data_IF_263426921242
#
_entry.id   IF_263426921242
#
_cell.length_a   1.000
_cell.length_b   1.000
_cell.length_c   1.000
_cell.angle_alpha   90.00
_cell.angle_beta   90.00
_cell.angle_gamma   90.00
#
_symmetry.space_group_name_H-M   'P 1'
#
loop_
_entity.id
_entity.type
_entity.pdbx_description
1 polymer ?
#
# COMPACT_ATOMS: atom_id res chain seq x y z
N UNK A 1 22.96 -73.18 -0.55
CA UNK A 1 22.46 -72.02 -1.61
C UNK A 1 23.00 -70.91 -2.03
N UNK A 2 22.42 -71.11 -3.68
CA UNK A 2 22.78 -70.62 -4.62
C UNK A 2 23.38 -69.03 -4.43
N UNK A 3 24.91 -68.44 -4.77
CA UNK A 3 25.56 -67.84 -3.98
C UNK A 3 24.80 -66.56 -5.31
N UNK A 4 24.69 -66.46 -6.56
CA UNK A 4 23.83 -65.58 -7.15
C UNK A 4 22.65 -65.23 -6.99
N UNK A 5 21.81 -66.09 -6.06
CA UNK A 5 20.63 -65.37 -5.45
C UNK A 5 20.74 -64.38 -4.65
N UNK A 6 22.27 -64.96 -3.82
CA UNK A 6 22.41 -63.79 -2.95
C UNK A 6 22.83 -62.45 -3.03
N UNK A 7 24.17 -62.63 -4.47
CA UNK A 7 24.15 -61.51 -5.02
C UNK A 7 22.92 -60.48 -5.96
N UNK A 8 22.26 -61.02 -6.17
CA UNK A 8 21.03 -60.94 -6.44
C UNK A 8 19.78 -59.97 -5.57
N UNK A 9 19.43 -60.55 -4.39
CA UNK A 9 18.90 -59.96 -3.20
C UNK A 9 20.00 -58.81 -3.30
N UNK A 10 21.18 -58.93 -2.28
CA UNK A 10 21.79 -57.48 -2.47
C UNK A 10 21.93 -56.62 -3.67
N UNK A 11 21.87 -56.90 -4.39
CA UNK A 11 21.92 -55.94 -5.58
C UNK A 11 20.26 -55.25 -5.05
N UNK A 12 18.88 -55.58 -5.36
CA UNK A 12 18.00 -55.76 -5.39
C UNK A 12 17.73 -54.84 -4.34
N UNK A 13 18.28 -55.00 -3.19
CA UNK A 13 18.47 -54.19 -1.63
C UNK A 13 19.05 -52.57 -1.70
N UNK A 14 20.30 -52.73 -2.87
CA UNK A 14 21.27 -51.93 -3.10
C UNK A 14 20.23 -50.70 -3.88
N UNK A 15 19.55 -50.69 -4.90
CA UNK A 15 18.43 -50.45 -5.95
C UNK A 15 17.51 -49.61 -5.22
N UNK A 16 16.69 -50.61 -4.06
CA UNK A 16 15.85 -49.91 -3.34
C UNK A 16 16.10 -49.02 -2.53
N UNK A 17 17.43 -48.97 -1.58
CA UNK A 17 17.73 -47.69 -0.58
C UNK A 17 18.13 -46.52 -0.95
N UNK A 18 18.94 -46.33 -2.57
CA UNK A 18 19.16 -45.56 -3.40
C UNK A 18 17.69 -44.90 -3.68
N UNK A 19 16.77 -45.41 -4.25
CA UNK A 19 15.32 -45.21 -4.62
C UNK A 19 14.85 -44.51 -3.66
N UNK A 20 14.82 -45.51 -2.37
CA UNK A 20 14.60 -44.48 -0.73
C UNK A 20 15.08 -42.95 -0.81
N UNK A 21 16.44 -43.01 -0.74
CA UNK A 21 17.14 -41.93 -0.50
C UNK A 21 16.65 -40.65 -1.61
N UNK A 22 16.68 -41.00 -2.91
CA UNK A 22 16.52 -39.69 -4.18
C UNK A 22 15.11 -39.60 -3.54
N UNK A 23 14.03 -40.07 -3.19
CA UNK A 23 12.89 -39.74 -2.66
C UNK A 23 12.97 -39.18 -1.73
N UNK A 24 13.46 -39.41 -0.20
CA UNK A 24 13.21 -38.35 0.92
C UNK A 24 14.34 -37.12 0.92
N UNK A 25 15.08 -36.84 -0.23
CA UNK A 25 15.92 -35.57 -0.65
C UNK A 25 14.87 -35.03 -1.62
N UNK A 26 13.99 -35.75 -2.37
CA UNK A 26 13.01 -34.83 -3.47
C UNK A 26 11.83 -34.13 -2.07
N UNK A 27 11.81 -35.22 -1.56
CA UNK A 27 10.40 -34.55 -0.14
C UNK A 27 11.25 -33.50 0.72
N UNK A 28 12.25 -33.91 0.94
CA UNK A 28 13.12 -32.97 1.95
C UNK A 28 12.70 -31.24 1.21
N UNK A 29 13.72 -31.57 -0.33
CA UNK A 29 13.48 -30.12 -1.52
C UNK A 29 12.38 -29.78 -1.44
N UNK A 30 11.30 -30.14 -1.78
CA UNK A 30 9.71 -30.02 -2.33
C UNK A 30 9.22 -29.71 -0.66
N UNK A 31 9.76 -29.72 0.71
CA UNK A 31 9.07 -29.03 1.95
C UNK A 31 9.76 -28.00 2.08
N UNK A 32 10.88 -27.66 1.86
CA UNK A 32 11.77 -26.69 2.00
C UNK A 32 11.30 -25.38 1.16
N UNK A 33 10.97 -25.90 -0.61
CA UNK A 33 10.52 -24.83 -1.51
C UNK A 33 8.91 -24.29 -0.64
N UNK A 34 8.26 -25.62 -0.64
CA UNK A 34 6.74 -24.64 -0.24
C UNK A 34 6.86 -24.10 1.49
N UNK A 35 7.88 -24.53 2.34
CA UNK A 35 8.09 -23.45 3.53
C UNK A 35 8.77 -21.77 3.15
N UNK A 36 9.63 -21.95 2.18
CA UNK A 36 10.13 -20.37 1.43
C UNK A 36 9.02 -19.96 0.82
N UNK A 37 7.84 -20.17 -0.44
CA UNK A 37 6.86 -20.10 -0.23
C UNK A 37 5.96 -19.52 0.52
N UNK A 38 5.50 -20.11 1.37
CA UNK A 38 4.69 -19.82 2.28
C UNK A 38 5.17 -18.62 3.12
N UNK A 39 5.99 -18.56 3.40
CA UNK A 39 7.24 -17.43 4.25
C UNK A 39 6.83 -16.22 3.01
N UNK A 40 7.34 -16.28 1.74
CA UNK A 40 7.14 -15.20 0.84
C UNK A 40 5.50 -14.62 0.90
N UNK A 41 4.92 -15.61 0.50
CA UNK A 41 3.29 -15.39 0.95
C UNK A 41 2.20 -14.13 1.81
N UNK A 42 3.81 -14.90 3.51
CA UNK A 42 3.15 -14.10 4.42
C UNK A 42 3.64 -12.50 4.38
N UNK A 43 4.86 -12.55 3.69
CA UNK A 43 5.56 -11.10 3.50
C UNK A 43 4.81 -10.36 2.91
N UNK A 44 4.08 -11.10 1.75
CA UNK A 44 3.35 -10.34 0.81
C UNK A 44 2.24 -9.62 1.44
N UNK A 45 1.46 -10.59 2.51
CA UNK A 45 0.00 -10.39 2.76
C UNK A 45 0.33 -9.18 3.94
N UNK A 46 1.87 -8.58 4.12
CA UNK A 46 1.63 -7.26 5.27
C UNK A 46 2.78 -6.52 4.50
N UNK A 47 2.13 -6.53 3.28
CA UNK A 47 2.50 -5.64 2.45
C UNK A 47 2.59 -3.61 2.81
N UNK A 48 3.26 -2.95 3.15
CA UNK A 48 2.98 -1.58 3.13
C UNK A 48 2.61 -0.98 1.98
N UNK A 49 1.20 -0.28 2.39
CA UNK A 49 0.87 0.60 2.25
C UNK A 49 1.09 0.80 0.32
N UNK A 50 2.65 1.66 0.24
CA UNK A 50 3.14 1.94 -0.76
C UNK A 50 3.60 0.48 -1.74
N UNK A 51 3.41 -0.44 -1.60
CA UNK A 51 3.88 -1.94 -2.11
C UNK A 51 2.20 -2.21 -2.19
N UNK A 52 1.95 -1.80 -1.93
CA UNK A 52 0.03 -2.60 -2.87
C UNK A 52 0.05 -2.23 -3.97
N UNK A 53 -0.89 -3.36 -4.55
CA UNK A 53 -1.32 -2.87 -5.81
C UNK A 53 -2.70 -2.00 -6.00
N UNK A 54 -2.65 -1.32 -7.14
CA UNK A 54 -3.98 -0.74 -7.01
C UNK A 54 -5.66 -1.27 -6.71
N UNK A 55 -5.79 -2.60 -7.65
CA UNK A 55 -6.59 -3.94 -6.72
C UNK A 55 -6.78 -3.95 -5.33
N UNK A 56 -5.59 -4.00 -4.63
CA UNK A 56 -5.61 -4.47 -3.48
C UNK A 56 -5.60 -3.00 -2.63
N UNK A 57 -5.43 -2.13 -2.60
CA UNK A 57 -6.15 -0.85 -1.75
C UNK A 57 -7.25 -0.53 -2.45
N UNK A 58 -7.82 -1.05 -3.80
CA UNK A 58 -9.55 -0.77 -4.08
C UNK A 58 -10.15 -1.63 -2.50
N UNK A 59 -10.18 -2.85 -2.61
CA UNK A 59 -10.49 -3.85 -1.75
C UNK A 59 -10.39 -3.35 -0.61
N UNK A 60 -9.65 -2.96 0.28
CA UNK A 60 -9.23 -2.24 1.24
C UNK A 60 -9.92 -1.08 1.45
N UNK A 61 -10.07 -0.08 0.61
CA UNK A 61 -10.63 1.15 0.79
C UNK A 61 -12.42 0.19 0.53
N UNK A 62 -12.77 0.03 0.06
CA UNK A 62 -14.39 -0.87 0.00
C UNK A 62 -14.76 -1.21 1.27
N UNK A 63 -13.85 -2.08 1.97
CA UNK A 63 -13.81 -2.33 3.52
C UNK A 63 -14.16 -1.33 4.19
N UNK A 64 -12.89 -0.33 3.81
CA UNK A 64 -13.21 0.38 5.01
C UNK A 64 -14.63 1.75 4.72
N UNK A 65 -14.74 1.66 3.38
CA UNK A 65 -16.27 2.37 3.31
C UNK A 65 -17.30 2.34 4.26
N UNK A 66 -17.20 0.74 4.15
CA UNK A 66 -18.82 -0.23 4.50
C UNK A 66 -18.41 0.07 6.36
N UNK A 67 -17.08 -0.20 7.07
CA UNK A 67 -17.20 -0.22 8.34
C UNK A 67 -17.58 1.15 8.46
N UNK A 68 -17.38 2.09 7.79
CA UNK A 68 -17.07 3.64 8.10
C UNK A 68 -18.61 4.12 8.08
N UNK A 69 -19.40 3.64 6.83
CA UNK A 69 -20.48 4.02 6.94
C UNK A 69 -21.55 3.41 7.58
N UNK A 70 -21.60 2.27 8.13
CA UNK A 70 -21.65 1.33 9.57
C UNK A 70 -21.63 2.09 10.74
N UNK A 71 -20.50 2.77 10.61
CA UNK A 71 -20.00 3.27 12.28
C UNK A 71 -20.91 4.89 12.66
N UNK A 72 -21.31 5.32 11.29
CA UNK A 72 -21.72 6.89 10.97
C UNK A 72 -23.56 6.59 10.44
N UNK A 73 -24.08 5.60 10.61
CA UNK A 73 -25.18 4.91 10.03
C UNK A 73 -25.69 5.56 8.67
N UNK A 74 -25.07 5.59 7.66
CA UNK A 74 -24.85 5.91 6.25
C UNK A 74 -25.88 5.15 5.67
N UNK A 75 -26.82 5.35 4.18
CA UNK A 75 -27.57 4.57 4.16
C UNK A 75 -26.51 3.81 2.76
N UNK A 76 -27.17 2.78 2.50
CA UNK A 76 -26.85 1.90 1.54
C UNK A 76 -26.23 2.55 0.19
N UNK A 77 -27.03 3.74 -0.35
CA UNK A 77 -26.43 4.17 -1.36
C UNK A 77 -25.36 5.45 -1.17
N UNK A 78 -25.15 6.33 -0.26
CA UNK A 78 -24.22 6.79 0.46
C UNK A 78 -22.79 5.87 0.69
N UNK A 79 -22.45 4.83 0.88
CA UNK A 79 -22.11 3.63 0.26
C UNK A 79 -21.31 3.39 -0.27
N UNK A 80 -21.99 3.09 -1.48
CA UNK A 80 -21.84 3.31 -2.99
C UNK A 80 -21.11 4.80 -3.98
N UNK A 81 -21.63 5.89 -3.00
CA UNK A 81 -20.95 7.19 -3.78
C UNK A 81 -19.55 7.49 -2.51
N UNK A 82 -19.17 6.84 -1.43
CA UNK A 82 -18.16 6.95 -0.94
C UNK A 82 -17.18 5.62 -1.69
N UNK A 83 -17.58 4.68 -2.06
CA UNK A 83 -16.69 3.72 -2.34
C UNK A 83 -16.41 4.27 -3.71
N UNK A 84 -17.33 4.85 -4.34
CA UNK A 84 -16.91 5.61 -5.88
C UNK A 84 -15.83 6.32 -5.74
N UNK A 85 -16.11 7.27 -4.85
CA UNK A 85 -15.48 8.16 -4.69
C UNK A 85 -13.30 8.02 -4.03
N UNK A 86 -13.73 6.74 -3.49
CA UNK A 86 -12.31 6.71 -2.74
C UNK A 86 -11.88 5.57 -4.20
N UNK A 87 -12.78 5.45 -4.63
CA UNK A 87 -11.52 4.84 -6.62
C UNK A 87 -11.43 6.04 -7.22
N UNK A 88 -11.96 6.85 -7.42
CA UNK A 88 -11.51 7.98 -8.12
C UNK A 88 -10.60 9.35 -7.21
N UNK A 89 -10.57 8.93 -5.56
CA UNK A 89 -9.53 9.53 -5.43
C UNK A 89 -8.10 8.94 -5.16
N UNK A 90 -8.26 7.65 -5.81
CA UNK A 90 -7.02 6.67 -5.61
C UNK A 90 -6.57 6.90 -7.01
N UNK A 91 -7.29 7.00 -8.19
CA UNK A 91 -7.28 7.21 -9.69
C UNK A 91 -6.38 8.74 -9.81
N UNK A 92 -7.11 9.68 -9.05
CA UNK A 92 -5.82 10.91 -9.26
C UNK A 92 -5.10 10.95 -8.37
N UNK A 93 -4.47 10.08 -7.47
CA UNK A 93 -2.99 10.02 -6.48
C UNK A 93 -2.89 10.73 -5.36
N UNK A 94 -4.47 10.92 -5.16
CA UNK A 94 -4.92 11.64 -3.47
C UNK A 94 -5.09 11.22 -2.17
N UNK A 95 -4.54 9.53 -2.69
CA UNK A 95 -4.18 9.00 -1.57
C UNK A 95 -3.20 7.76 -1.64
N UNK A 96 -2.60 8.01 -2.52
CA UNK A 96 -1.24 7.42 -3.15
C UNK A 96 -0.15 7.15 -1.16
N UNK A 97 0.13 8.61 -1.55
CA UNK A 97 1.01 8.18 0.28
C UNK A 97 0.63 8.05 1.08
N UNK A 98 1.68 6.92 1.88
CA UNK A 98 1.41 6.26 3.28
C UNK A 98 1.08 7.87 4.45
N UNK A 99 1.39 9.08 4.00
CA UNK A 99 0.71 10.42 5.05
C UNK A 99 -0.87 10.98 4.72
N UNK A 100 -1.31 10.23 3.37
CA UNK A 100 -2.83 10.24 3.33
C UNK A 100 -3.28 9.38 4.12
N UNK A 101 -2.94 8.15 4.28
CA UNK A 101 -3.79 7.04 5.05
C UNK A 101 -3.42 6.33 6.34
N UNK A 102 -4.16 6.49 7.04
CA UNK A 102 -3.61 5.27 8.17
C UNK A 102 -3.87 4.20 8.01
N UNK A 103 -2.68 2.82 7.08
CA UNK A 103 -2.84 1.79 7.21
C UNK A 103 -2.37 1.01 8.36
N UNK A 104 -3.19 -0.14 8.66
CA UNK A 104 -2.62 -1.00 9.47
C UNK A 104 -2.28 -2.20 8.92
N UNK A 105 -0.85 -2.81 8.68
CA UNK A 105 0.19 -3.76 7.89
C UNK A 105 -0.28 -4.95 8.67
N UNK A 106 -0.80 -5.05 10.25
CA UNK A 106 -0.90 -6.62 10.79
C UNK A 106 -2.39 -6.50 10.27
N UNK A 107 -3.25 -5.89 10.41
CA UNK A 107 -4.43 -6.42 10.36
C UNK A 107 -5.12 -6.18 8.94
N UNK A 108 -4.61 -5.43 8.20
CA UNK A 108 -4.66 -5.34 6.48
C UNK A 108 -5.62 -4.54 6.25
N UNK A 109 -5.96 -3.62 7.42
CA UNK A 109 -7.34 -2.71 7.33
C UNK A 109 -6.59 -1.26 7.18
N UNK A 110 -7.25 -0.18 6.50
CA UNK A 110 -7.52 1.19 7.01
C UNK A 110 -8.37 1.32 7.89
N UNK A 111 -7.26 2.40 8.79
CA UNK A 111 -8.23 2.76 10.60
C UNK A 111 -9.08 4.06 10.12
N UNK A 112 -8.15 4.65 9.50
CA UNK A 112 -8.64 6.37 9.28
C UNK A 112 -7.71 6.86 7.94
N UNK A 113 -8.73 7.86 7.02
CA UNK A 113 -8.32 8.38 5.96
C UNK A 113 -8.05 9.84 6.24
N UNK A 114 -7.05 10.42 6.65
CA UNK A 114 -7.02 12.09 7.09
C UNK A 114 -7.47 12.94 5.69
N UNK A 115 -7.94 13.56 6.52
CA UNK A 115 -8.78 14.86 5.36
C UNK A 115 -10.53 14.40 4.82
N UNK A 116 -10.18 13.17 5.06
CA UNK A 116 -12.01 12.76 4.27
C UNK A 116 -12.87 13.45 5.28
N UNK A 117 -13.94 14.34 4.82
CA UNK A 117 -14.79 14.80 5.29
C UNK A 117 -16.37 14.63 4.57
N UNK A 118 -17.84 14.05 5.12
CA UNK A 118 -18.43 14.16 4.46
C UNK A 118 -18.88 15.96 5.19
N UNK A 119 -19.94 16.19 4.03
CA UNK A 119 -20.12 17.30 3.71
C UNK A 119 -21.68 17.14 4.09
N UNK A 120 -22.41 17.56 5.25
CA UNK A 120 -23.93 17.09 5.19
C UNK A 120 -24.66 18.03 4.47
N UNK A 121 -24.27 19.45 3.84
CA UNK A 121 -24.94 19.74 3.17
C UNK A 121 -25.17 19.79 1.85
N UNK A 122 -23.53 19.64 1.29
CA UNK A 122 -23.73 18.81 -0.57
C UNK A 122 -24.05 17.53 -0.71
N UNK A 123 -24.17 16.80 0.61
CA UNK A 123 -24.35 15.37 0.93
C UNK A 123 -22.97 14.73 -0.23
N UNK A 124 -21.99 15.05 -0.24
CA UNK A 124 -21.12 15.35 -0.83
C UNK A 124 -19.21 14.61 -0.04
N UNK A 125 -18.78 13.31 -0.21
CA UNK A 125 -17.12 13.09 -0.24
C UNK A 125 -16.40 14.20 -0.35
N UNK A 126 -15.57 14.60 0.57
CA UNK A 126 -14.65 15.65 -0.27
C UNK A 126 -13.28 15.14 1.12
N UNK A 127 -12.08 14.80 0.19
CA UNK A 127 -10.69 14.64 0.69
C UNK A 127 -10.19 16.46 0.71
N UNK A 128 -9.94 17.16 1.90
CA UNK A 128 -9.04 17.86 1.83
C UNK A 128 -7.91 17.95 2.56
N UNK A 129 -6.68 18.69 1.87
CA UNK A 129 -5.53 18.59 2.07
C UNK A 129 -5.34 19.20 2.67
N UNK A 130 -4.49 17.95 3.58
CA UNK A 130 -3.95 18.17 4.97
C UNK A 130 -2.48 18.84 5.12
N UNK A 131 -1.73 18.76 4.23
CA UNK A 131 -0.36 19.55 3.86
C UNK A 131 -0.86 21.39 4.18
N UNK A 132 0.14 21.92 5.71
CA UNK A 132 -0.20 22.77 6.18
C UNK A 132 1.13 23.60 4.99
N UNK A 133 0.48 24.30 3.80
CA UNK A 133 1.61 24.80 2.90
C UNK A 133 2.27 26.22 3.45
N UNK A 134 3.19 26.29 4.16
CA UNK A 134 3.17 27.02 4.97
C UNK A 134 3.00 28.41 3.83
N UNK A 135 2.11 29.22 3.77
CA UNK A 135 1.94 30.45 2.28
C UNK A 135 2.87 30.92 2.34
N UNK A 136 3.84 31.26 1.06
CA UNK A 136 4.78 31.88 1.20
C UNK A 136 4.16 33.38 0.46
N UNK A 137 3.11 33.93 0.74
CA UNK A 137 2.61 35.01 0.63
C UNK A 137 2.76 35.98 1.92
N UNK A 138 2.96 35.51 2.71
CA UNK A 138 3.39 36.30 4.12
C UNK A 138 4.51 36.82 3.87
N UNK A 139 5.34 35.95 3.16
CA UNK A 139 6.93 36.76 2.94
C UNK A 139 7.20 37.04 1.67
N UNK A 140 5.77 36.99 0.79
CA UNK A 140 6.05 37.89 -0.50
C UNK A 140 5.76 39.18 0.07
N UNK A 141 6.59 40.40 -0.60
CA UNK A 141 6.58 41.98 -0.43
C UNK A 141 5.22 42.14 -0.82
N UNK A 142 4.54 42.90 0.13
CA UNK A 142 3.41 43.57 -0.62
C UNK A 142 3.53 44.44 -1.70
N UNK A 143 2.54 44.63 -2.81
CA UNK A 143 2.49 45.50 -3.84
C UNK A 143 3.14 47.06 -3.67
N UNK A 144 2.56 47.29 -2.39
CA UNK A 144 3.18 48.35 -2.47
C UNK A 144 4.68 48.82 -1.32
N UNK A 145 5.11 47.81 -0.81
CA UNK A 145 6.62 47.75 -0.84
C UNK A 145 7.56 47.03 -2.05
N UNK A 146 7.11 46.49 -3.09
CA UNK A 146 7.86 46.34 -4.30
C UNK A 146 7.49 47.03 -4.54
N UNK A 147 6.60 48.17 -4.96
CA UNK A 147 6.77 49.53 -5.94
C UNK A 147 7.87 50.81 -5.63
N UNK A 148 7.58 50.31 -3.67
CA UNK A 148 8.84 51.55 -3.29
C UNK A 148 10.65 50.39 -3.37
N UNK A 149 10.64 49.22 -3.76
CA UNK A 149 11.95 48.98 -3.78
C UNK A 149 12.17 48.93 -5.31
N UNK A 150 11.41 49.22 -6.25
CA UNK A 150 11.29 49.55 -7.30
C UNK A 150 12.34 50.85 -7.92
N UNK A 151 11.31 51.90 -6.88
CA UNK A 151 11.82 53.32 -7.29
C UNK A 151 12.92 53.77 -6.25
N UNK A 152 13.58 52.66 -5.32
CA UNK A 152 14.88 53.43 -4.40
C UNK A 152 15.93 52.13 -5.79
N UNK A 153 15.36 51.51 -6.58
CA UNK A 153 16.81 51.10 -7.62
C UNK A 153 16.80 51.96 -8.86
N UNK A 154 15.71 53.06 -8.89
CA UNK A 154 16.21 53.31 -10.02
C UNK A 154 16.67 54.51 -10.03
N UNK A 155 16.70 55.33 -8.32
CA UNK A 155 17.48 56.15 -8.00
C UNK A 155 18.87 56.28 -7.95
N UNK A 156 19.45 55.02 -7.77
CA UNK A 156 20.45 54.61 -7.15
C UNK A 156 21.49 54.60 -8.63
N UNK A 157 20.97 54.39 -9.73
CA UNK A 157 21.76 54.75 -10.73
C UNK A 157 21.96 55.99 -11.87
N UNK A 158 21.36 56.95 -11.38
CA UNK A 158 21.60 58.18 -11.26
C UNK A 158 22.84 59.30 -10.89
N UNK A 159 23.83 58.05 -9.42
CA UNK A 159 24.36 58.95 -9.09
C UNK A 159 26.05 58.32 -8.87
N UNK A 160 26.35 57.87 -9.93
CA UNK A 160 27.50 57.44 -10.41
C UNK A 160 28.02 57.60 -11.92
#
# INVERSE_FOLDING_TARGET
>A
MNNNQLKNFKYQTLLLNNQLSIQDKEIENNTTINAFLEREKLTNKNAPWSKLNKSEKIKILYEFAEEYCIENTFNSEQINDLKSYLKTALERKKIQRIKDINYDKITGKVKSIPGLVYSKLTHKFTLKNTDKKQSTVKNLPSKKKLQAMKKKKFNKNDKE
#
